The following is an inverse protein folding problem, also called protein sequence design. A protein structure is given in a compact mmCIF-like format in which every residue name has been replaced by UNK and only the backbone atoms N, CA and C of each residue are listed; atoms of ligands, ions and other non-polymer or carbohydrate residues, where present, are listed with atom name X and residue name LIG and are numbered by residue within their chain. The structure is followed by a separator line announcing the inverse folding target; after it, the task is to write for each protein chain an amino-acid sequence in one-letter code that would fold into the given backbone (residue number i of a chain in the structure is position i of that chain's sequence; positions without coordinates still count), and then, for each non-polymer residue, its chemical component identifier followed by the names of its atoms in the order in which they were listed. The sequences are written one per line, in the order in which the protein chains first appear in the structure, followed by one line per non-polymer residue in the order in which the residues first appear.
data_IF_235496274295
#
_entry.id   IF_235496274295
#
_cell.length_a   1.000
_cell.length_b   1.000
_cell.length_c   1.000
_cell.angle_alpha   90.00
_cell.angle_beta   90.00
_cell.angle_gamma   90.00
#
_symmetry.space_group_name_H-M   'P 1'
#
loop_
_entity.id
_entity.type
_entity.pdbx_description
1 polymer ?
#
# COMPACT_ATOMS: atom_id res chain seq x y z
N UNK A 1 37.30 -10.60 -73.96
CA UNK A 1 36.36 -11.63 -74.16
C UNK A 1 35.64 -11.97 -73.14
N UNK A 2 34.97 -11.41 -71.86
CA UNK A 2 34.34 -12.06 -71.12
C UNK A 2 34.61 -11.51 -69.72
N UNK A 3 34.07 -10.72 -69.42
CA UNK A 3 33.42 -10.18 -67.79
C UNK A 3 33.38 -11.15 -66.60
N UNK A 4 34.09 -11.04 -65.56
CA UNK A 4 33.47 -11.49 -64.36
C UNK A 4 33.92 -10.51 -62.88
N UNK A 5 33.64 -9.08 -63.13
CA UNK A 5 32.67 -8.70 -61.93
C UNK A 5 31.95 -9.56 -60.36
N UNK A 6 33.21 -9.02 -59.96
CA UNK A 6 32.96 -9.29 -58.24
C UNK A 6 33.35 -8.44 -57.19
N UNK A 7 32.91 -7.29 -57.11
CA UNK A 7 32.32 -6.24 -56.28
C UNK A 7 32.05 -6.92 -54.97
N UNK A 8 33.11 -7.38 -54.56
CA UNK A 8 32.54 -7.19 -52.80
C UNK A 8 32.06 -5.83 -51.40
N UNK A 9 31.15 -5.79 -51.96
CA UNK A 9 30.27 -4.73 -50.92
C UNK A 9 30.45 -4.74 -49.76
N UNK A 10 31.36 -4.81 -49.07
CA UNK A 10 31.93 -4.85 -47.10
C UNK A 10 30.49 -3.66 -46.96
N UNK A 11 29.76 -4.30 -46.78
CA UNK A 11 28.19 -3.56 -45.95
C UNK A 11 28.62 -4.28 -45.00
N UNK A 12 29.51 -3.28 -43.78
CA UNK A 12 29.73 -2.87 -42.59
C UNK A 12 27.97 -2.92 -41.66
N UNK A 13 27.35 -3.90 -41.57
CA UNK A 13 26.42 -4.38 -40.54
C UNK A 13 26.85 -3.35 -39.33
N UNK A 14 26.45 -2.06 -39.46
CA UNK A 14 26.01 -1.00 -37.83
C UNK A 14 24.91 -2.05 -37.21
N UNK A 15 25.16 -2.48 -36.21
CA UNK A 15 24.38 -3.37 -35.59
C UNK A 15 24.54 -2.33 -34.43
N UNK A 16 23.78 -1.41 -34.91
CA UNK A 16 22.63 -0.28 -33.76
C UNK A 16 22.19 -1.16 -32.90
N UNK A 17 22.22 -1.81 -31.92
CA UNK A 17 21.60 -2.39 -30.38
C UNK A 17 20.54 -0.97 -30.42
N UNK A 18 19.76 -1.01 -30.83
CA UNK A 18 18.86 -0.08 -30.59
C UNK A 18 18.30 -0.70 -28.90
N UNK A 19 18.96 -0.15 -27.96
CA UNK A 19 18.54 -0.41 -26.92
C UNK A 19 17.50 0.46 -26.25
N UNK A 20 16.15 -0.26 -26.56
CA UNK A 20 15.10 0.05 -26.38
C UNK A 20 14.73 0.23 -25.28
N UNK A 21 15.28 1.41 -24.53
CA UNK A 21 14.74 1.80 -22.78
C UNK A 21 13.30 1.73 -22.97
N UNK A 22 12.99 0.62 -22.24
CA UNK A 22 11.46 0.17 -21.77
C UNK A 22 11.55 1.67 -20.82
N UNK A 23 10.46 2.49 -21.24
CA UNK A 23 10.07 3.18 -20.39
C UNK A 23 10.08 3.00 -19.07
N UNK A 24 11.13 3.29 -17.96
CA UNK A 24 11.65 3.07 -16.83
C UNK A 24 10.11 3.54 -16.10
N UNK A 25 8.83 2.52 -15.48
CA UNK A 25 7.88 2.87 -15.07
C UNK A 25 8.14 3.30 -14.04
N UNK A 26 8.21 5.08 -13.38
CA UNK A 26 8.82 5.97 -12.44
C UNK A 26 7.97 5.68 -11.59
N UNK A 27 8.24 4.47 -9.85
CA UNK A 27 7.57 4.51 -8.67
C UNK A 27 7.83 5.29 -7.76
N UNK A 28 6.94 6.12 -7.33
CA UNK A 28 7.33 6.81 -6.55
C UNK A 28 7.23 6.18 -4.67
N UNK A 29 6.85 4.74 -4.79
CA UNK A 29 7.21 3.88 -3.95
C UNK A 29 7.37 2.49 -3.78
N UNK A 30 8.28 1.31 -3.40
CA UNK A 30 8.26 -0.28 -3.43
C UNK A 30 8.79 -0.54 -2.64
N UNK A 31 8.37 -1.22 -2.18
CA UNK A 31 8.96 -1.90 -1.17
C UNK A 31 8.57 -3.62 -0.56
N UNK A 32 9.93 -4.66 -0.86
CA UNK A 32 9.86 -5.83 -0.46
C UNK A 32 8.72 -5.84 1.24
N UNK A 33 7.77 -6.60 1.27
CA UNK A 33 7.55 -7.04 2.61
C UNK A 33 6.85 -8.32 2.99
N UNK A 34 6.98 -8.89 4.06
CA UNK A 34 6.07 -9.99 4.72
C UNK A 34 4.62 -10.26 4.93
N UNK A 35 3.99 -10.50 4.69
CA UNK A 35 2.39 -11.18 5.29
C UNK A 35 2.18 -12.22 5.55
N UNK A 36 1.21 -12.23 6.32
CA UNK A 36 0.67 -13.72 7.74
C UNK A 36 -0.60 -13.53 7.97
N UNK A 37 -0.86 -14.65 8.03
CA UNK A 37 -2.79 -15.09 8.93
C UNK A 37 -3.11 -14.50 9.73
N UNK A 38 -3.86 -13.87 10.45
CA UNK A 38 -4.70 -13.32 11.17
C UNK A 38 -5.84 -13.58 12.11
N UNK A 39 -6.59 -13.70 13.01
CA UNK A 39 -7.37 -13.26 13.43
C UNK A 39 -8.28 -11.79 13.53
N UNK A 40 -9.42 -12.18 13.19
CA UNK A 40 -10.31 -10.46 13.50
C UNK A 40 -10.07 -9.88 14.82
N UNK A 41 -9.38 -10.71 15.76
CA UNK A 41 -8.55 -9.74 17.20
C UNK A 41 -6.97 -9.46 16.92
N UNK A 42 -6.47 -9.46 15.82
CA UNK A 42 -4.96 -9.32 15.52
C UNK A 42 -4.03 -10.39 15.75
N UNK A 43 -4.69 -11.48 16.28
CA UNK A 43 -3.76 -12.83 17.02
C UNK A 43 -3.35 -13.62 15.47
N UNK A 44 -1.99 -13.60 15.37
CA UNK A 44 -1.03 -14.47 14.43
C UNK A 44 -1.51 -15.92 14.29
N UNK A 45 -1.67 -16.74 13.55
CA UNK A 45 -2.25 -17.76 13.48
C UNK A 45 -1.10 -18.43 12.49
N UNK A 46 -0.49 -19.14 13.77
CA UNK A 46 0.82 -20.29 13.03
C UNK A 46 -0.16 -21.48 12.41
N UNK A 47 1.22 -21.46 11.28
CA UNK A 47 0.38 -23.37 10.63
C UNK A 47 -0.80 -22.67 9.23
N UNK A 48 -1.46 -21.17 9.29
CA UNK A 48 -2.80 -21.71 8.38
C UNK A 48 -2.28 -21.69 7.18
N UNK A 49 -2.68 -22.53 6.40
CA UNK A 49 -2.39 -22.67 4.41
C UNK A 49 -3.60 -22.60 4.09
N UNK A 50 -3.82 -21.20 3.46
CA UNK A 50 -4.89 -21.44 1.91
C UNK A 50 -4.57 -22.40 1.08
N UNK A 51 -6.16 -22.95 1.06
CA UNK A 51 -6.03 -23.56 -0.20
C UNK A 51 -5.98 -23.30 -1.17
N UNK A 52 -5.93 -22.25 -1.60
CA UNK A 52 -6.10 -21.39 -2.38
C UNK A 52 -5.07 -20.39 -2.97
N UNK A 53 -4.81 -19.90 -4.14
CA UNK A 53 -4.07 -18.20 -4.40
C UNK A 53 -4.36 -17.03 -3.86
N UNK A 54 -3.99 -16.25 -2.98
CA UNK A 54 -3.70 -15.18 -2.69
C UNK A 54 -3.27 -13.99 -3.19
N UNK A 55 -4.28 -13.12 -3.51
CA UNK A 55 -4.16 -11.46 -4.05
C UNK A 55 -4.32 -10.70 -3.03
N UNK A 56 -3.58 -10.08 -2.74
CA UNK A 56 -3.07 -8.45 -2.00
C UNK A 56 -4.09 -7.33 -2.85
N UNK A 57 -4.92 -6.54 -2.42
CA UNK A 57 -5.54 -5.47 -3.57
C UNK A 57 -5.45 -4.03 -2.20
N UNK A 58 -4.88 -3.47 -3.03
CA UNK A 58 -4.72 -2.17 -2.84
C UNK A 58 -5.37 -1.01 -3.29
N UNK A 59 -6.67 -0.97 -2.88
CA UNK A 59 -7.38 0.70 -3.70
C UNK A 59 -7.14 2.28 -2.68
N UNK A 60 -7.87 3.03 -3.74
CA UNK A 60 -7.32 4.33 -3.06
C UNK A 60 -8.52 5.32 -2.22
N UNK A 61 -7.98 5.41 -1.41
CA UNK A 61 -8.98 6.65 -0.55
C UNK A 61 -8.55 7.72 -0.62
N UNK A 62 -8.63 8.92 -1.25
CA UNK A 62 -8.53 10.07 -1.76
C UNK A 62 -9.12 11.24 -0.69
N UNK A 63 -8.27 11.72 0.24
CA UNK A 63 -8.93 13.07 1.29
C UNK A 63 -9.85 12.55 2.06
N UNK A 64 -9.04 10.82 2.87
CA UNK A 64 -9.29 11.13 3.83
C UNK A 64 -8.43 9.57 4.98
N UNK A 65 -8.24 9.90 5.81
CA UNK A 65 -7.78 8.98 6.74
C UNK A 65 -8.70 7.74 6.97
N UNK A 66 -10.13 8.21 6.93
CA UNK A 66 -11.22 7.03 7.34
C UNK A 66 -12.08 6.86 6.38
N UNK A 67 -12.82 5.88 5.48
CA UNK A 67 -13.46 5.82 4.38
C UNK A 67 -13.37 4.98 3.51
N UNK A 68 -14.69 5.03 2.75
CA UNK A 68 -14.84 3.69 1.70
C UNK A 68 -13.60 3.69 0.65
N UNK A 69 -12.85 2.77 0.17
CA UNK A 69 -11.92 2.97 -0.77
C UNK A 69 -12.91 3.31 -2.40
N UNK A 70 -12.17 3.99 -3.49
CA UNK A 70 -12.94 4.00 -4.51
C UNK A 70 -12.25 2.91 -5.31
N UNK A 71 -13.25 3.05 -7.01
CA UNK A 71 -13.10 1.95 -7.80
C UNK A 71 -11.13 1.96 -8.46
N UNK A 72 -10.73 2.97 -8.11
CA UNK A 72 -9.41 3.23 -8.42
C UNK A 72 -7.94 2.08 -7.47
N UNK A 73 -8.08 0.82 -8.43
CA UNK A 73 -7.00 0.14 -7.55
C UNK A 73 -5.29 0.37 -8.03
N UNK A 74 -4.65 0.55 -6.62
CA UNK A 74 -3.57 1.24 -7.02
C UNK A 74 -2.46 -0.19 -7.29
N UNK A 75 -3.07 -0.97 -6.89
CA UNK A 75 -2.18 -2.30 -6.67
C UNK A 75 -2.56 -3.22 -6.99
N UNK A 76 -2.48 -4.64 -7.25
CA UNK A 76 -2.58 -5.89 -7.00
C UNK A 76 -1.14 -6.62 -6.71
N UNK A 77 -0.98 -7.07 -5.89
CA UNK A 77 -0.10 -8.72 -5.50
C UNK A 77 -0.70 -9.79 -5.40
N UNK A 78 0.05 -10.65 -6.00
CA UNK A 78 -0.45 -12.17 -6.63
C UNK A 78 0.95 -12.69 -5.69
N UNK A 79 0.25 -13.50 -4.50
CA UNK A 79 1.34 -13.92 -3.87
C UNK A 79 1.23 -15.72 -3.45
N UNK A 80 2.27 -16.37 -3.68
CA UNK A 80 2.67 -17.64 -4.38
C UNK A 80 3.56 -17.87 -2.97
N UNK A 81 3.31 -18.50 -1.87
CA UNK A 81 3.40 -19.36 -0.55
C UNK A 81 4.74 -18.97 -0.42
N UNK A 82 5.19 -17.62 -0.67
CA UNK A 82 6.66 -17.53 -0.20
C UNK A 82 6.52 -15.90 1.28
N UNK A 83 5.07 -15.82 2.12
CA UNK A 83 4.59 -14.93 2.90
C UNK A 83 5.89 -13.65 2.70
N UNK A 84 5.88 -13.50 1.35
CA UNK A 84 6.20 -12.14 0.82
C UNK A 84 5.72 -11.58 -0.43
N UNK A 85 5.95 -10.10 -0.54
CA UNK A 85 5.69 -9.82 -2.05
C UNK A 85 6.06 -8.10 -2.06
N UNK A 86 6.35 -7.79 -2.91
CA UNK A 86 6.44 -6.50 -3.12
C UNK A 86 5.45 -5.47 -3.24
N UNK A 87 5.41 -4.58 -2.62
CA UNK A 87 4.19 -3.50 -3.22
C UNK A 87 4.95 -2.19 -3.71
N UNK A 88 4.14 -1.95 -4.56
CA UNK A 88 5.01 -1.20 -6.02
C UNK A 88 3.98 0.30 -6.24
N UNK A 89 3.78 1.04 -5.60
CA UNK A 89 2.63 2.13 -6.02
C UNK A 89 3.20 3.29 -6.78
N UNK A 90 2.37 3.63 -8.04
CA UNK A 90 2.77 4.69 -8.98
C UNK A 90 2.78 5.88 -8.69
N UNK A 91 3.85 6.62 -9.41
CA UNK A 91 4.41 7.98 -9.19
C UNK A 91 3.54 9.18 -8.95
N UNK A 92 2.57 8.76 -9.51
CA UNK A 92 0.99 9.84 -10.31
C UNK A 92 0.18 10.31 -8.97
N UNK A 93 0.44 9.71 -7.79
CA UNK A 93 -0.10 9.67 -6.45
C UNK A 93 -1.17 11.34 -6.05
N UNK A 94 0.13 11.97 -6.59
CA UNK A 94 -0.45 13.47 -6.10
C UNK A 94 -1.88 13.86 -6.94
N UNK A 95 -1.92 13.26 -8.47
CA UNK A 95 -3.11 13.82 -8.64
C UNK A 95 -4.49 13.18 -8.51
N UNK A 96 -4.06 11.69 -7.93
CA UNK A 96 -5.21 10.87 -7.31
C UNK A 96 -5.18 11.13 -6.61
N UNK A 97 -4.90 12.05 -5.40
CA UNK A 97 -5.10 12.59 -4.16
C UNK A 97 -6.02 13.81 -3.94
N UNK A 98 -6.56 14.15 -2.78
CA UNK A 98 -7.44 15.01 -2.66
C UNK A 98 -7.66 15.87 -1.52
N UNK A 99 -8.01 16.89 -1.23
CA UNK A 99 -8.04 17.40 -0.17
C UNK A 99 -8.84 17.47 1.18
N UNK A 100 -8.43 17.30 2.49
CA UNK A 100 -8.52 16.13 3.46
C UNK A 100 -9.92 17.36 3.96
N UNK A 101 -11.09 16.79 3.96
CA UNK A 101 -12.58 17.95 4.60
C UNK A 101 -12.89 17.07 6.04
N UNK A 102 -12.17 16.20 6.65
CA UNK A 102 -13.13 15.14 7.71
C UNK A 102 -13.66 16.46 9.00
N UNK A 103 -14.55 16.68 9.60
CA UNK A 103 -15.00 17.72 10.28
C UNK A 103 -14.34 17.05 11.49
N UNK A 104 -14.01 18.17 12.28
CA UNK A 104 -12.99 17.78 13.87
C UNK A 104 -11.88 17.98 13.69
N UNK A 105 -11.10 17.71 12.08
CA UNK A 105 -9.51 18.03 12.44
C UNK A 105 -9.21 19.19 11.59
N UNK A 106 -8.14 19.78 12.38
CA UNK A 106 -7.14 20.82 11.72
C UNK A 106 -6.05 20.53 11.07
N UNK A 107 -6.31 20.88 9.63
CA UNK A 107 -4.64 20.53 8.83
C UNK A 107 -4.07 21.67 8.40
N UNK A 108 -2.10 21.39 8.55
CA UNK A 108 -1.87 22.81 8.38
C UNK A 108 -0.52 22.20 6.97
N UNK A 109 -0.63 22.72 6.01
CA UNK A 109 -1.07 23.34 5.57
C UNK A 109 -2.30 23.37 4.78
N UNK A 110 -3.66 24.19 4.59
CA UNK A 110 -5.27 23.86 4.77
C UNK A 110 -5.24 22.92 3.17
N UNK A 111 -3.92 22.76 2.38
CA UNK A 111 -4.43 22.62 0.64
C UNK A 111 -3.50 21.12 0.79
N UNK A 112 -3.23 20.76 1.95
CA UNK A 112 -2.61 19.31 2.28
C UNK A 112 -3.73 18.14 1.27
N UNK A 113 -3.02 17.73 0.31
CA UNK A 113 -3.88 16.72 -0.70
C UNK A 113 -3.68 15.31 0.19
N UNK A 114 -4.17 14.11 0.80
CA UNK A 114 -3.94 13.10 1.22
C UNK A 114 -4.59 11.75 0.21
N UNK A 115 -4.01 10.77 0.17
CA UNK A 115 -4.27 9.51 -0.33
C UNK A 115 -4.19 8.12 0.85
N UNK A 116 -5.15 7.47 1.07
CA UNK A 116 -4.44 6.32 2.23
C UNK A 116 -4.91 4.91 1.13
N UNK A 117 -3.64 4.22 1.41
CA UNK A 117 -3.57 2.55 0.94
C UNK A 117 -4.90 2.17 1.58
N UNK A 118 -6.18 1.49 0.65
CA UNK A 118 -7.21 0.25 1.13
C UNK A 118 -5.89 -0.75 1.40
N UNK A 119 -6.60 -1.89 2.31
CA UNK A 119 -5.94 -2.53 2.20
C UNK A 119 -7.23 -3.94 2.31
N UNK A 120 -7.22 -4.90 1.39
CA UNK A 120 -7.89 -5.83 1.04
C UNK A 120 -7.44 -7.50 0.60
N UNK A 121 -7.69 -8.42 0.54
CA UNK A 121 -7.21 -9.72 0.06
C UNK A 121 -8.95 -10.60 -0.66
N UNK A 122 -8.10 -11.31 -1.22
CA UNK A 122 -9.01 -12.17 -2.08
C UNK A 122 -8.26 -13.19 -2.05
N UNK A 123 -9.62 -15.12 -2.05
CA UNK A 123 -8.71 -16.11 -2.52
C UNK A 123 -9.52 -16.69 -3.63
N UNK A 124 -8.74 -17.18 -5.11
CA UNK A 124 -8.58 -17.73 -5.81
C UNK A 124 -9.53 -19.27 -5.78
N UNK A 125 -10.45 -19.07 -6.47
CA UNK A 125 -11.07 -18.84 -7.35
C UNK A 125 -12.16 -17.77 -6.86
N UNK A 126 -12.68 -17.97 -5.67
CA UNK A 126 -13.62 -16.78 -5.07
C UNK A 126 -13.15 -15.29 -4.75
N UNK A 127 -13.20 -14.86 -6.42
CA UNK A 127 -12.85 -13.25 -5.80
C UNK A 127 -13.82 -12.29 -5.60
N UNK A 128 -15.41 -13.15 -5.33
CA UNK A 128 -16.67 -12.52 -4.74
C UNK A 128 -16.32 -12.20 -3.30
N UNK A 129 -15.50 -12.82 -2.56
CA UNK A 129 -14.79 -13.21 -0.87
C UNK A 129 -14.16 -12.43 -0.78
N UNK A 130 -13.89 -10.58 -0.77
CA UNK A 130 -13.20 -9.61 -0.43
C UNK A 130 -13.14 -10.11 0.89
N UNK A 131 -11.78 -10.30 1.78
CA UNK A 131 -12.00 -9.78 3.25
C UNK A 131 -11.02 -8.94 3.34
N UNK A 132 -10.72 -8.58 4.90
CA UNK A 132 -10.29 -7.44 5.09
C UNK A 132 -8.79 -7.55 5.30
N UNK A 133 -7.78 -6.95 4.91
CA UNK A 133 -6.27 -6.83 5.79
C UNK A 133 -5.90 -5.46 6.36
N UNK A 134 -4.89 -5.10 6.55
CA UNK A 134 -4.36 -4.47 7.39
C UNK A 134 -2.70 -4.34 7.16
N UNK A 135 -1.67 -3.27 7.86
CA UNK A 135 -0.67 -3.30 8.29
C UNK A 135 -0.83 -3.71 9.79
N UNK A 136 0.88 -4.10 10.28
CA UNK A 136 0.81 -4.12 11.65
C UNK A 136 2.13 -4.50 11.97
N UNK A 137 2.71 -3.21 12.76
CA UNK A 137 3.88 -3.77 13.45
C UNK A 137 4.07 -4.72 14.50
N UNK A 138 5.23 -5.85 14.10
CA UNK A 138 5.17 -7.10 14.96
C UNK A 138 5.72 -6.90 16.12
N UNK A 139 5.96 -6.00 16.43
CA UNK A 139 6.82 -5.85 17.87
C UNK A 139 5.88 -5.82 18.57
N UNK A 140 5.40 -4.62 18.36
CA UNK A 140 3.81 -4.55 19.40
C UNK A 140 2.57 -4.90 19.26
N UNK A 141 2.27 -5.06 17.78
CA UNK A 141 0.66 -5.54 16.84
C UNK A 141 0.19 -4.26 16.84
N UNK A 142 0.58 -3.18 16.97
CA UNK A 142 -0.15 -1.87 16.96
C UNK A 142 -0.52 -1.86 15.13
N UNK A 143 -1.63 -1.69 14.97
CA UNK A 143 -2.51 -1.41 13.35
C UNK A 143 -1.61 0.14 12.44
N UNK A 144 -0.91 -0.42 11.58
CA UNK A 144 -0.52 0.79 10.64
C UNK A 144 -1.21 0.93 9.25
N UNK A 145 -1.31 2.45 9.02
CA UNK A 145 -1.94 2.61 7.48
C UNK A 145 -0.67 3.33 6.72
N UNK A 146 -1.04 3.17 5.66
CA UNK A 146 -0.02 4.14 4.58
C UNK A 146 -1.07 4.79 4.23
N UNK A 147 -0.07 6.14 4.06
CA UNK A 147 -0.28 7.60 3.77
C UNK A 147 0.34 8.42 3.09
N UNK A 148 -0.39 8.95 1.92
CA UNK A 148 0.41 9.80 0.95
C UNK A 148 0.35 11.15 1.33
N UNK A 149 1.21 11.94 1.44
CA UNK A 149 1.27 13.27 1.52
C UNK A 149 1.21 14.28 1.01
N UNK A 150 0.93 14.64 0.15
CA UNK A 150 1.49 15.71 -0.94
C UNK A 150 2.34 17.19 -0.20
N UNK A 151 2.42 17.36 0.75
CA UNK A 151 3.33 18.17 1.47
C UNK A 151 3.75 17.57 3.10
N UNK A 152 5.04 18.42 3.41
CA UNK A 152 4.69 18.41 4.97
C UNK A 152 3.76 18.86 5.59
N UNK A 153 2.78 18.24 6.54
CA UNK A 153 1.74 18.45 7.17
C UNK A 153 1.62 17.99 8.49
N UNK A 154 0.46 18.93 9.66
CA UNK A 154 0.62 18.86 10.72
C UNK A 154 -1.59 18.77 10.45
N UNK A 155 -1.64 17.41 11.28
CA UNK A 155 -3.28 17.14 11.46
C UNK A 155 -3.26 16.98 12.35
N UNK A 156 -4.54 17.60 13.33
CA UNK A 156 -4.66 17.98 14.90
C UNK A 156 -6.65 17.95 14.95
N UNK A 157 -6.74 17.07 16.13
CA UNK A 157 -8.17 17.12 16.56
C UNK A 157 -8.53 15.62 16.39
N UNK A 158 -9.87 15.54 16.37
CA UNK A 158 -10.44 14.56 17.09
C UNK A 158 -11.94 14.46 15.92
N UNK A 159 -11.41 12.93 15.45
CA UNK A 159 -12.65 12.28 14.42
C UNK A 159 -13.60 11.61 15.29
N UNK A 160 -14.63 11.82 15.31
CA UNK A 160 -15.63 10.65 15.72
C UNK A 160 -16.21 9.96 14.90
N UNK A 161 -16.57 8.39 14.82
CA UNK A 161 -16.74 7.56 13.77
C UNK A 161 -17.70 6.31 15.05
N UNK A 162 -19.11 6.70 14.58
CA UNK A 162 -19.91 6.21 15.65
C UNK A 162 -19.29 5.74 17.34
N UNK A 163 -18.81 5.18 17.71
CA UNK A 163 -18.97 5.24 19.22
C UNK A 163 -17.05 5.70 19.33
N UNK A 164 -16.34 5.21 18.10
CA UNK A 164 -14.87 5.47 18.24
C UNK A 164 -14.35 7.21 17.68
N UNK A 165 -13.34 7.31 18.67
CA UNK A 165 -12.74 8.78 18.82
C UNK A 165 -11.49 8.72 18.19
N UNK A 166 -11.00 9.33 17.37
CA UNK A 166 -9.37 9.19 16.93
C UNK A 166 -8.90 10.56 17.38
N UNK A 167 -7.94 10.63 17.85
CA UNK A 167 -7.23 11.69 18.44
C UNK A 167 -5.78 11.68 17.41
N UNK A 168 -5.89 12.45 16.29
CA UNK A 168 -4.76 12.90 15.73
C UNK A 168 -3.73 13.75 15.85
N UNK A 169 -2.76 13.29 16.07
CA UNK A 169 -1.39 13.80 16.12
C UNK A 169 -0.71 13.50 15.14
N UNK A 170 -0.60 13.69 14.30
CA UNK A 170 0.11 13.40 13.05
C UNK A 170 1.02 14.60 12.54
N UNK A 171 2.17 14.46 12.63
CA UNK A 171 2.92 15.16 11.73
C UNK A 171 4.04 14.31 11.46
N UNK A 172 3.77 15.32 10.04
CA UNK A 172 4.69 14.47 8.32
C UNK A 172 5.92 15.38 8.11
N UNK A 173 7.18 15.17 7.98
CA UNK A 173 7.94 16.24 7.88
C UNK A 173 8.34 16.50 6.58
N UNK A 174 7.89 15.35 5.99
CA UNK A 174 8.04 15.43 4.02
C UNK A 174 7.25 14.65 3.45
N UNK A 175 6.97 15.49 2.31
CA UNK A 175 6.00 14.73 1.28
C UNK A 175 6.14 13.71 1.02
N UNK A 176 5.19 12.65 0.56
CA UNK A 176 5.15 11.17 0.07
C UNK A 176 4.58 10.20 1.13
N UNK A 177 4.80 9.08 1.05
CA UNK A 177 4.22 7.94 1.29
C UNK A 177 4.96 7.50 2.69
N UNK A 178 3.90 8.00 3.86
CA UNK A 178 3.88 7.41 5.58
C UNK A 178 3.40 6.89 6.10
N UNK A 179 4.19 6.06 7.19
CA UNK A 179 3.42 5.09 7.59
C UNK A 179 2.55 5.90 9.04
N UNK A 180 1.60 5.42 9.42
CA UNK A 180 0.41 6.33 10.63
C UNK A 180 0.46 5.11 10.99
N UNK A 181 0.84 5.23 12.72
CA UNK A 181 0.12 4.36 13.64
C UNK A 181 -0.63 4.43 14.51
N UNK A 182 -1.86 3.91 14.54
CA UNK A 182 -2.95 3.78 15.51
C UNK A 182 -2.90 2.97 16.76
N UNK A 183 -3.11 4.07 17.86
CA UNK A 183 -2.95 3.14 19.35
C UNK A 183 -4.27 2.96 19.88
N UNK A 184 -4.63 2.04 20.83
CA UNK A 184 -5.74 2.04 21.63
C UNK A 184 -5.22 2.23 22.92
N UNK A 185 -5.64 3.43 23.48
CA UNK A 185 -5.59 4.66 24.63
C UNK A 185 -6.61 3.76 25.81
N UNK A 186 -8.03 3.72 25.38
CA UNK A 186 -8.67 2.91 26.35
C UNK A 186 -10.06 2.73 25.11
N UNK A 187 -11.00 1.75 25.65
CA UNK A 187 -12.50 1.60 24.90
C UNK A 187 -12.71 2.41 23.87
N UNK A 188 -12.51 1.76 22.80
CA UNK A 188 -13.06 2.76 21.65
C UNK A 188 -12.76 4.20 21.59
N UNK A 189 -11.72 4.55 22.04
CA UNK A 189 -10.43 5.77 22.13
C UNK A 189 -8.87 5.50 21.26
N UNK A 190 -8.44 5.86 20.10
CA UNK A 190 -7.31 5.56 19.49
C UNK A 190 -6.14 7.00 19.30
N UNK A 191 -5.39 6.79 19.09
CA UNK A 191 -4.87 7.83 18.95
C UNK A 191 -4.11 7.52 17.61
N UNK A 192 -3.95 8.47 16.58
CA UNK A 192 -3.27 8.14 15.06
C UNK A 192 -1.75 9.28 15.45
N UNK A 193 -0.68 8.80 14.96
CA UNK A 193 0.23 9.21 14.44
C UNK A 193 1.55 8.98 13.50
N UNK A 194 2.66 9.85 13.28
CA UNK A 194 3.69 9.20 12.49
C UNK A 194 4.34 7.96 13.32
N UNK A 195 4.43 6.60 12.47
CA UNK A 195 4.88 5.54 13.08
C UNK A 195 6.58 6.07 13.05
N UNK A 196 7.59 5.57 13.92
CA UNK A 196 8.80 6.15 13.95
C UNK A 196 9.91 5.03 14.46
N UNK A 197 9.11 3.93 14.31
CA UNK A 197 9.66 2.78 14.39
C UNK A 197 10.27 2.03 13.14
N UNK A 198 11.20 0.75 13.66
CA UNK A 198 11.93 -0.16 12.15
C UNK A 198 10.61 0.02 11.01
N UNK A 199 10.81 0.10 9.57
CA UNK A 199 10.14 -0.56 8.94
C UNK A 199 9.69 -1.75 8.76
N UNK A 200 11.01 -2.00 8.97
CA UNK A 200 11.44 -3.67 8.39
C UNK A 200 10.37 -4.63 9.73
N UNK A 201 10.01 -4.31 10.28
CA UNK A 201 8.71 -4.99 11.27
C UNK A 201 7.56 -5.02 10.96
N UNK A 202 7.38 -3.95 10.16
CA UNK A 202 5.92 -3.58 9.17
C UNK A 202 5.51 -4.89 8.50
N UNK A 203 4.42 -5.72 8.74
CA UNK A 203 4.17 -7.16 8.39
C UNK A 203 2.47 -6.49 7.62
N UNK A 204 2.31 -7.33 6.43
CA UNK A 204 0.43 -6.76 5.71
C UNK A 204 -0.38 -8.52 6.50
N UNK A 205 -0.91 -8.25 7.29
CA UNK A 205 -1.92 -9.09 8.12
C UNK A 205 -3.25 -9.39 7.16
N UNK A 206 -3.09 -10.75 6.68
CA UNK A 206 -4.26 -10.95 5.93
C UNK A 206 -5.42 -11.82 7.38
N UNK A 207 -6.85 -11.17 7.02
CA UNK A 207 -7.38 -11.34 8.31
C UNK A 207 -8.65 -12.69 7.65
N UNK A 208 -8.89 -13.70 8.85
CA UNK A 208 -9.25 -14.30 8.57
C UNK A 208 -9.91 -15.17 9.18
N UNK A 209 -11.81 -15.34 8.96
CA UNK A 209 -12.85 -16.42 9.41
C UNK A 209 -11.93 -17.71 10.33
N UNK A 210 -11.41 -17.75 11.14
CA UNK A 210 -11.09 -19.18 11.76
C UNK A 210 -12.37 -20.15 12.24
N UNK A 211 -13.71 -19.52 12.09
CA UNK A 211 -14.79 -20.30 12.08
C UNK A 211 -14.74 -21.91 11.73
N UNK A 212 -13.86 -22.16 10.81
CA UNK A 212 -13.98 -23.20 9.75
C UNK A 212 -13.03 -24.06 10.81
N UNK A 213 -13.29 -25.25 12.07
CA UNK A 213 -12.72 -26.29 12.33
C UNK A 213 -12.74 -27.13 11.44
N UNK A 214 -10.69 -26.86 12.09
CA UNK A 214 -10.01 -28.47 11.25
C UNK A 214 -10.28 -29.52 11.49
#
# INVERSE_FOLDING_TARGET
MKYRLAFILVLAFLQSCATVDSPTESFAFSREMKYGFYSYNFKRLEGYKPESELALIFPSIPGAIFGNPTDDILYVAEVRNSHTFKLVLPSDIDAKSATIRQSGLNVVPADTKLLRLGTFHAFSPYRDDIGGGGFINTIDNEPLILVYFSNPANIRGVLTLGKQKFDHQITISSAGWNWIKVVELSDNNYRLSEFDGDKGDIEFSVVVNTSVSI
#
